data_IF_095689594427
#
_entry.id   IF_095689594427
#
_cell.length_a   1.000
_cell.length_b   1.000
_cell.length_c   1.000
_cell.angle_alpha   90.00
_cell.angle_beta   90.00
_cell.angle_gamma   90.00
#
_symmetry.space_group_name_H-M   'P 1'
#
loop_
_entity.id
_entity.type
_entity.pdbx_description
1 polymer ?
#
# COMPACT_ATOMS: atom_id res chain seq x y z
N UNK A 1 28.35 -66.86 -0.60
CA UNK A 1 29.86 -66.42 -0.63
C UNK A 1 29.55 -65.30 -1.50
N UNK A 2 30.10 -64.04 -0.86
CA UNK A 2 30.63 -63.28 -1.35
C UNK A 2 30.11 -62.40 -2.66
N UNK A 3 29.96 -61.43 -2.95
CA UNK A 3 30.27 -60.12 -2.24
C UNK A 3 29.64 -59.11 -2.66
N UNK A 4 29.96 -57.94 -2.30
CA UNK A 4 30.43 -56.37 -3.01
C UNK A 4 29.65 -55.74 -3.79
N UNK A 5 28.95 -54.57 -4.06
CA UNK A 5 29.51 -52.90 -4.11
C UNK A 5 28.47 -52.29 -3.80
N UNK A 6 29.09 -51.35 -2.68
CA UNK A 6 28.68 -50.17 -2.23
C UNK A 6 28.92 -49.14 -3.45
N UNK A 7 28.21 -48.56 -3.87
CA UNK A 7 27.88 -47.17 -4.42
C UNK A 7 27.31 -45.91 -3.81
N UNK A 8 28.11 -45.09 -3.03
CA UNK A 8 27.71 -44.48 -2.34
C UNK A 8 27.78 -42.87 -3.37
N UNK A 9 26.69 -42.79 -3.18
CA UNK A 9 26.61 -41.01 -3.82
C UNK A 9 26.18 -40.19 -2.50
N UNK A 10 27.35 -39.46 -1.83
CA UNK A 10 27.21 -38.62 -1.11
C UNK A 10 26.54 -37.79 -1.09
N UNK A 11 24.87 -37.31 -0.42
CA UNK A 11 24.33 -36.63 -0.58
C UNK A 11 24.82 -35.10 0.34
N UNK A 12 25.71 -34.88 0.30
CA UNK A 12 26.29 -33.68 1.22
C UNK A 12 26.06 -32.10 1.00
N UNK A 13 25.11 -31.96 1.92
CA UNK A 13 24.54 -30.66 2.18
C UNK A 13 24.53 -29.53 1.42
N UNK A 14 22.53 -29.98 1.46
CA UNK A 14 21.77 -28.74 1.38
C UNK A 14 20.60 -29.14 2.54
N UNK A 15 21.11 -28.93 3.92
CA UNK A 15 20.39 -28.44 5.30
C UNK A 15 20.31 -27.14 5.58
N UNK A 16 20.01 -26.62 4.10
CA UNK A 16 18.87 -25.35 3.73
C UNK A 16 17.96 -25.31 4.57
N UNK A 17 18.41 -24.47 5.65
CA UNK A 17 17.43 -24.70 7.24
C UNK A 17 16.57 -23.92 6.52
N UNK A 18 15.16 -24.45 6.54
CA UNK A 18 13.71 -24.38 6.02
C UNK A 18 13.61 -23.31 7.66
N UNK A 19 13.42 -22.42 7.53
CA UNK A 19 13.52 -21.37 8.27
C UNK A 19 11.85 -21.44 8.29
N UNK A 20 11.46 -22.01 9.10
CA UNK A 20 9.90 -21.95 9.36
C UNK A 20 9.13 -20.97 9.68
N UNK A 21 7.64 -21.01 8.64
CA UNK A 21 7.34 -19.61 8.74
C UNK A 21 6.66 -19.42 10.43
N UNK A 22 7.17 -20.01 11.12
CA UNK A 22 6.64 -19.78 12.56
C UNK A 22 8.26 -18.75 13.37
N UNK A 23 9.13 -18.90 12.60
CA UNK A 23 10.50 -17.91 13.10
C UNK A 23 10.09 -16.61 12.50
N UNK A 24 9.00 -16.27 12.20
CA UNK A 24 8.59 -14.91 11.51
C UNK A 24 7.99 -14.30 12.34
N UNK A 25 7.31 -14.48 13.88
CA UNK A 25 6.37 -14.13 14.16
C UNK A 25 7.66 -13.55 15.68
N UNK A 26 8.26 -12.68 15.15
CA UNK A 26 8.92 -11.90 16.76
C UNK A 26 7.38 -10.91 16.68
N UNK A 27 7.21 -11.27 18.00
CA UNK A 27 5.88 -10.37 18.79
C UNK A 27 6.14 -8.71 18.51
N UNK A 28 5.38 -8.31 17.61
CA UNK A 28 5.43 -6.77 17.47
C UNK A 28 5.93 -6.38 18.94
N UNK A 29 6.92 -4.94 19.00
CA UNK A 29 6.88 -4.64 20.65
C UNK A 29 5.84 -3.76 20.29
N UNK A 30 4.54 -4.01 21.79
CA UNK A 30 3.34 -3.36 22.11
C UNK A 30 3.84 -1.67 22.29
N UNK A 31 4.96 -1.16 22.56
CA UNK A 31 4.99 0.31 22.05
C UNK A 31 5.21 0.58 20.82
N UNK A 32 5.53 -0.19 19.64
CA UNK A 32 5.73 0.37 18.40
C UNK A 32 4.45 0.00 17.97
N UNK A 33 3.57 -0.88 18.17
CA UNK A 33 2.33 -0.90 18.32
C UNK A 33 0.99 0.06 17.95
N UNK A 34 1.58 0.51 19.12
CA UNK A 34 0.99 1.95 20.09
C UNK A 34 1.65 2.66 19.08
N UNK A 35 2.74 3.20 18.90
CA UNK A 35 3.49 4.75 18.13
C UNK A 35 2.43 4.51 16.88
N UNK A 36 2.60 3.28 16.16
CA UNK A 36 1.81 3.13 14.65
C UNK A 36 0.49 3.26 14.70
N UNK A 37 -0.71 2.78 15.74
CA UNK A 37 -1.78 2.96 15.91
C UNK A 37 -1.59 4.43 15.82
N UNK A 38 -1.52 5.08 16.78
CA UNK A 38 -1.86 6.62 17.38
C UNK A 38 -1.40 7.83 15.67
N UNK A 39 -0.26 6.93 14.68
CA UNK A 39 0.21 7.56 13.92
C UNK A 39 -0.70 7.77 13.09
N UNK A 40 -1.58 6.69 12.40
CA UNK A 40 -2.68 6.12 11.53
C UNK A 40 -3.67 6.74 12.09
N UNK A 41 -4.15 7.13 13.29
CA UNK A 41 -5.22 7.42 13.89
C UNK A 41 -5.43 9.41 14.09
N UNK A 42 -4.01 9.62 13.79
CA UNK A 42 -3.80 11.05 13.35
C UNK A 42 -4.15 11.43 11.69
N UNK A 43 -3.39 10.94 11.16
CA UNK A 43 -3.51 10.61 9.80
C UNK A 43 -5.58 10.96 9.44
N UNK A 44 -6.05 9.58 9.89
CA UNK A 44 -7.22 9.40 9.56
C UNK A 44 -8.21 10.81 10.14
N UNK A 45 -7.91 11.88 11.12
CA UNK A 45 -8.07 12.80 11.84
C UNK A 45 -8.28 13.93 11.05
N UNK A 46 -6.87 14.15 9.99
CA UNK A 46 -6.34 15.14 9.60
C UNK A 46 -6.25 15.55 8.61
N UNK A 47 -7.28 14.34 7.85
CA UNK A 47 -8.04 14.40 5.80
C UNK A 47 -8.69 15.47 6.17
N UNK A 48 -8.69 16.34 5.05
CA UNK A 48 -9.98 17.26 4.69
C UNK A 48 -11.43 16.67 3.95
N UNK A 49 -12.32 17.26 4.59
CA UNK A 49 -13.60 16.61 4.01
C UNK A 49 -14.00 16.31 2.67
N UNK A 50 -13.24 17.09 1.99
CA UNK A 50 -12.40 16.95 0.37
C UNK A 50 -12.10 15.13 0.19
N UNK A 51 -11.25 14.53 1.13
CA UNK A 51 -10.78 13.47 0.81
C UNK A 51 -8.83 13.69 0.79
N UNK A 52 -8.31 14.85 0.83
CA UNK A 52 -6.96 14.78 1.05
C UNK A 52 -6.08 15.44 1.68
N UNK A 53 -5.22 15.31 1.66
CA UNK A 53 -4.08 15.65 2.70
C UNK A 53 -3.27 17.13 2.31
N UNK A 54 -2.64 17.79 2.92
CA UNK A 54 -2.28 18.72 2.06
C UNK A 54 -0.16 19.18 3.73
N UNK A 55 0.47 19.86 2.55
CA UNK A 55 1.56 20.13 3.53
C UNK A 55 2.01 21.75 3.21
N UNK A 56 2.65 22.05 3.63
CA UNK A 56 3.30 23.65 3.16
C UNK A 56 2.22 24.52 2.76
N UNK A 57 1.42 24.69 3.79
CA UNK A 57 0.00 25.64 3.68
C UNK A 57 -0.54 25.74 2.13
N UNK A 58 -0.74 24.42 1.65
CA UNK A 58 -2.00 23.58 0.60
C UNK A 58 -1.15 23.29 -0.16
N UNK A 59 -0.12 22.91 -0.07
CA UNK A 59 0.64 22.46 -1.20
C UNK A 59 0.77 20.45 -1.04
N UNK A 60 1.17 19.84 -2.34
CA UNK A 60 0.96 18.75 -2.25
C UNK A 60 0.29 17.45 -1.83
N UNK A 61 -0.91 18.60 -2.41
CA UNK A 61 -2.14 17.49 -2.06
C UNK A 61 -1.76 16.26 -2.67
N UNK A 62 -1.56 15.81 -3.98
CA UNK A 62 -1.65 14.53 -4.38
C UNK A 62 -0.79 13.75 -4.34
N UNK A 63 0.28 14.09 -3.60
CA UNK A 63 1.27 13.30 -3.08
C UNK A 63 0.84 13.02 -1.66
N UNK A 64 0.71 13.69 -0.68
CA UNK A 64 0.39 13.68 0.35
C UNK A 64 -0.65 12.75 0.68
N UNK A 65 -2.01 12.64 -0.42
CA UNK A 65 -3.00 12.13 -0.01
C UNK A 65 -2.56 10.55 -0.48
N UNK A 66 -2.00 10.63 -1.27
CA UNK A 66 -1.03 8.91 -2.13
C UNK A 66 -0.60 8.17 -0.83
N UNK A 67 0.55 9.19 0.17
CA UNK A 67 1.36 8.74 0.68
C UNK A 67 0.46 8.30 2.10
N UNK A 68 -0.29 9.43 2.73
CA UNK A 68 -1.43 8.96 3.87
C UNK A 68 -2.51 7.58 3.54
N UNK A 69 -3.17 8.05 2.09
CA UNK A 69 -3.60 6.32 2.03
C UNK A 69 -2.32 5.29 1.40
N UNK A 70 -1.68 5.25 1.06
CA UNK A 70 -0.19 3.67 1.47
C UNK A 70 -0.35 3.39 2.76
N UNK A 71 0.00 4.33 3.90
CA UNK A 71 -0.01 4.26 5.18
C UNK A 71 -1.35 3.26 5.79
N UNK A 72 -2.11 4.03 5.38
CA UNK A 72 -3.29 3.37 5.93
C UNK A 72 -3.79 1.98 5.42
N UNK A 73 -3.76 1.70 4.26
CA UNK A 73 -3.44 0.73 3.46
C UNK A 73 -2.54 -0.26 3.95
N UNK A 74 -1.37 -0.32 4.39
CA UNK A 74 -0.59 -0.98 5.42
C UNK A 74 -0.97 -1.41 6.74
N UNK A 75 -2.01 -0.72 7.47
CA UNK A 75 -2.57 -1.48 8.70
C UNK A 75 -3.81 -2.51 8.29
N UNK A 76 -4.07 -2.80 6.97
CA UNK A 76 -4.77 -4.02 6.80
C UNK A 76 -6.37 -3.69 6.45
N UNK A 77 -6.67 -2.19 6.73
CA UNK A 77 -8.23 -1.71 6.02
C UNK A 77 -8.09 -1.23 4.29
N UNK A 78 -9.26 -1.86 3.87
CA UNK A 78 -9.33 -1.83 2.21
C UNK A 78 -10.14 -0.24 2.09
N UNK A 79 -10.71 -0.06 1.07
CA UNK A 79 -11.54 0.97 0.43
C UNK A 79 -13.10 0.44 0.93
N UNK A 80 -13.18 -1.10 1.10
CA UNK A 80 -14.43 -1.34 1.82
C UNK A 80 -14.68 -1.84 2.89
N UNK A 81 -13.74 -2.02 3.46
CA UNK A 81 -13.52 -2.88 5.03
C UNK A 81 -12.41 -2.48 5.54
N UNK A 82 -12.43 -2.55 7.20
CA UNK A 82 -11.35 -2.38 8.27
C UNK A 82 -11.82 -1.06 9.03
N UNK A 83 -11.05 -0.92 9.46
CA UNK A 83 -11.51 0.78 10.69
C UNK A 83 -10.99 2.13 9.60
N UNK A 84 -10.41 2.16 8.85
CA UNK A 84 -9.96 3.17 8.12
C UNK A 84 -10.42 3.35 6.67
N UNK A 85 -11.64 2.40 6.62
CA UNK A 85 -12.18 1.92 5.33
C UNK A 85 -12.60 3.86 4.36
N UNK A 86 -13.52 4.01 5.43
CA UNK A 86 -14.12 5.12 4.92
C UNK A 86 -12.67 6.98 4.39
N UNK A 87 -11.91 6.56 5.07
CA UNK A 87 -11.24 7.03 5.25
C UNK A 87 -10.23 7.20 3.77
N UNK A 88 -10.10 6.02 3.63
CA UNK A 88 -9.24 5.14 2.40
C UNK A 88 -9.91 5.42 0.92
N UNK A 89 -11.44 5.20 1.17
CA UNK A 89 -12.32 5.54 0.16
C UNK A 89 -12.55 6.99 -0.38
N UNK A 90 -12.17 7.87 0.92
CA UNK A 90 -12.43 9.45 0.19
C UNK A 90 -10.84 9.89 0.21
N UNK A 91 -10.22 8.96 -0.18
CA UNK A 91 -8.57 8.98 -0.82
C UNK A 91 -8.27 8.56 -2.41
N UNK A 92 -9.33 7.96 -2.68
CA UNK A 92 -9.37 7.16 -3.85
C UNK A 92 -9.59 8.02 -4.65
N UNK A 93 -11.16 8.63 -4.09
CA UNK A 93 -12.11 9.00 -4.71
C UNK A 93 -11.49 10.95 -5.43
N UNK A 94 -10.56 11.28 -4.31
CA UNK A 94 -9.76 12.64 -4.51
C UNK A 94 -8.91 12.25 -5.64
N UNK A 95 -8.63 11.11 -5.44
CA UNK A 95 -7.08 10.83 -6.69
C UNK A 95 -7.49 10.54 -7.75
N UNK A 96 -8.67 9.95 -7.94
CA UNK A 96 -9.34 9.65 -9.07
C UNK A 96 -9.68 11.22 -10.10
N UNK A 97 -10.37 11.99 -9.34
CA UNK A 97 -10.81 13.39 -9.77
C UNK A 97 -9.61 14.18 -9.98
N UNK A 98 -8.42 13.71 -9.38
CA UNK A 98 -7.38 14.57 -10.18
C UNK A 98 -6.57 14.35 -11.17
N UNK A 99 -7.08 12.80 -12.10
CA UNK A 99 -6.60 12.30 -13.23
C UNK A 99 -7.19 13.40 -14.28
N UNK A 100 -6.41 13.09 -14.87
CA UNK A 100 -6.68 14.35 -16.38
C UNK A 100 -6.46 13.45 -17.72
N UNK A 101 -7.35 14.26 -18.57
CA UNK A 101 -7.37 13.17 -20.20
C UNK A 101 -5.71 12.74 -20.47
N UNK A 102 -4.51 13.54 -20.10
CA UNK A 102 -3.14 13.30 -20.60
C UNK A 102 -1.95 12.11 -20.31
N UNK A 103 -3.89 11.55 -18.41
CA UNK A 103 -2.99 10.52 -17.83
C UNK A 103 -2.26 10.55 -16.92
N UNK A 104 -2.14 12.19 -16.43
CA UNK A 104 -0.99 12.44 -15.49
C UNK A 104 -2.71 12.76 -14.26
N UNK A 105 -2.18 12.38 -13.31
CA UNK A 105 -2.61 12.33 -11.76
C UNK A 105 -1.67 13.88 -11.26
N UNK A 106 -2.70 14.32 -11.08
CA UNK A 106 -2.23 15.73 -10.22
C UNK A 106 -2.38 17.22 -10.75
N UNK A 107 -1.78 18.13 -10.34
CA UNK A 107 -1.75 19.11 -11.30
C UNK A 107 -0.69 19.75 -11.96
N UNK A 108 -0.74 19.94 -13.67
CA UNK A 108 0.79 20.48 -13.96
C UNK A 108 1.62 21.71 -13.47
N UNK A 109 1.13 22.06 -12.64
CA UNK A 109 1.85 23.53 -12.38
C UNK A 109 2.03 23.19 -10.32
N UNK A 110 1.99 21.72 -10.11
CA UNK A 110 2.06 21.35 -9.02
C UNK A 110 3.76 21.34 -8.67
N UNK A 111 4.37 21.45 -7.27
CA UNK A 111 5.83 21.75 -6.99
C UNK A 111 5.86 20.36 -7.38
N UNK A 112 7.11 19.70 -7.85
CA UNK A 112 7.30 18.33 -8.21
C UNK A 112 5.95 17.52 -8.45
N UNK A 113 4.86 17.74 -9.65
CA UNK A 113 3.94 16.88 -9.61
C UNK A 113 4.15 15.11 -9.85
N UNK A 114 5.04 15.00 -10.57
CA UNK A 114 5.90 13.67 -11.03
C UNK A 114 5.52 12.79 -9.51
N UNK A 115 6.31 13.31 -8.85
CA UNK A 115 6.09 12.72 -7.03
C UNK A 115 4.52 12.13 -6.83
N UNK A 116 3.97 13.18 -7.39
CA UNK A 116 2.82 12.98 -6.91
C UNK A 116 2.04 11.97 -7.57
N UNK A 117 1.65 12.17 -9.14
CA UNK A 117 1.94 10.69 -9.86
C UNK A 117 2.03 9.93 -9.75
N UNK A 118 3.29 9.82 -9.53
CA UNK A 118 3.90 8.33 -9.09
C UNK A 118 3.71 7.44 -7.40
N UNK A 119 3.17 8.35 -7.26
CA UNK A 119 2.55 7.96 -5.85
C UNK A 119 1.27 7.81 -5.73
N UNK A 120 0.31 8.49 -6.62
CA UNK A 120 -1.33 8.12 -6.81
C UNK A 120 -0.76 6.86 -7.56
N UNK A 121 -0.10 6.43 -8.54
CA UNK A 121 -0.21 4.95 -9.42
C UNK A 121 0.10 3.79 -8.53
N UNK A 122 1.10 4.04 -7.10
CA UNK A 122 1.09 3.09 -6.43
C UNK A 122 0.15 2.78 -5.21
N UNK A 123 -0.26 3.96 -5.05
CA UNK A 123 -1.48 3.77 -4.11
C UNK A 123 -2.78 3.43 -4.68
N UNK A 124 -3.43 3.79 -5.74
CA UNK A 124 -4.59 3.57 -6.85
C UNK A 124 -4.18 1.94 -7.09
N UNK A 125 -3.16 1.33 -7.48
CA UNK A 125 -2.69 0.09 -7.94
C UNK A 125 -3.41 -1.05 -6.73
N UNK A 126 -2.56 -0.45 -5.89
CA UNK A 126 -2.80 -1.57 -4.44
C UNK A 126 -4.45 -1.31 -4.41
N UNK A 127 -5.19 -0.58 -4.31
CA UNK A 127 -6.64 -0.33 -4.19
C UNK A 127 -7.49 -0.99 -5.22
N UNK A 128 -7.13 -1.38 -6.53
CA UNK A 128 -7.58 -1.82 -7.44
C UNK A 128 -7.30 -3.57 -7.36
N UNK A 129 -6.01 -4.01 -6.77
CA UNK A 129 -5.66 -5.33 -6.57
C UNK A 129 -6.96 -5.71 -5.15
N UNK A 130 -7.74 -4.75 -4.28
CA UNK A 130 -8.49 -5.84 -3.38
C UNK A 130 -10.20 -5.48 -3.70
N UNK A 131 -10.14 -3.75 -4.94
CA UNK A 131 -11.19 -3.68 -5.03
C UNK A 131 -12.65 -4.45 -5.19
N UNK A 132 -13.72 -4.24 -4.63
CA UNK A 132 -14.67 -5.04 -4.87
C UNK A 132 -15.74 -4.59 -5.22
N UNK A 133 -16.19 -3.45 -5.47
CA UNK A 133 -16.79 -2.63 -5.81
C UNK A 133 -16.54 -2.55 -7.84
N UNK A 134 -17.26 -3.62 -8.34
CA UNK A 134 -17.27 -3.45 -9.74
C UNK A 134 -16.81 -2.17 -10.47
N UNK A 135 -17.78 -1.52 -10.18
CA UNK A 135 -17.78 0.22 -11.07
C UNK A 135 -16.79 1.25 -10.39
N UNK A 136 -16.17 1.26 -9.26
CA UNK A 136 -15.12 1.67 -8.81
C UNK A 136 -13.74 0.85 -9.40
N UNK A 137 -13.42 -0.39 -9.61
CA UNK A 137 -12.59 -1.04 -10.15
C UNK A 137 -12.61 -0.70 -11.48
N UNK A 138 -13.37 -0.54 -12.23
CA UNK A 138 -13.33 -0.24 -13.57
C UNK A 138 -12.82 1.44 -13.84
N UNK A 139 -13.00 1.99 -12.97
CA UNK A 139 -12.90 3.51 -12.52
C UNK A 139 -11.17 3.78 -12.87
N UNK A 140 -11.25 3.02 -11.68
CA UNK A 140 -9.59 2.99 -11.00
C UNK A 140 -8.57 2.34 -12.40
N UNK A 141 -8.86 0.82 -13.10
CA UNK A 141 -8.54 0.64 -14.91
C UNK A 141 -8.16 1.83 -15.51
N UNK A 142 -9.85 2.45 -15.78
CA UNK A 142 -9.08 3.89 -16.74
C UNK A 142 -8.01 4.55 -16.66
N UNK A 143 -7.90 5.07 -15.06
CA UNK A 143 -7.01 5.74 -14.73
C UNK A 143 -5.70 5.70 -14.86
N UNK A 144 -5.34 4.34 -14.31
CA UNK A 144 -4.32 3.58 -14.79
C UNK A 144 -3.82 2.99 -15.76
N UNK A 145 -4.07 3.00 -16.94
CA UNK A 145 -4.12 2.56 -18.46
C UNK A 145 -4.36 3.55 -19.37
#
# INVERSE_FOLDING_TARGET
MRGTLVAAVAASGLLGTVRSAAAAKKARDPKVTLAVTRALDYLAREQRRQGYWEANNGQYRVAMTALAGNALLCEGSTSTRGKYASVIRAAVGYLIEMSQPSGLIGYKNDYHYTYGHGFSMLFLSQVYGEEEDLERREELKRVLT
#
